data_IF_821368166843
#
_entry.id   IF_821368166843
#
_cell.length_a   1.000
_cell.length_b   1.000
_cell.length_c   1.000
_cell.angle_alpha   90.00
_cell.angle_beta   90.00
_cell.angle_gamma   90.00
#
_symmetry.space_group_name_H-M   'P 1'
#
loop_
_entity.id
_entity.type
_entity.pdbx_description
1 polymer ?
#
# COMPACT_ATOMS: atom_id res chain seq x y z
N UNK A 1 27.95 17.45 17.68
CA UNK A 1 27.02 17.57 19.20
C UNK A 1 25.52 16.59 19.03
N UNK A 2 25.35 15.69 17.93
CA UNK A 2 24.28 14.99 17.95
C UNK A 2 24.12 14.54 19.35
N UNK A 3 24.32 13.81 20.40
CA UNK A 3 24.11 12.95 21.38
C UNK A 3 23.10 14.34 21.86
N UNK A 4 23.54 15.82 21.93
CA UNK A 4 22.55 16.90 22.82
C UNK A 4 21.24 17.07 22.30
N UNK A 5 21.26 16.39 20.73
CA UNK A 5 19.66 16.68 20.39
C UNK A 5 18.89 15.68 20.17
N UNK A 6 18.98 14.61 20.15
CA UNK A 6 18.53 13.43 20.28
C UNK A 6 17.64 13.31 21.57
N UNK A 7 16.42 12.94 21.75
CA UNK A 7 15.29 12.91 22.55
C UNK A 7 15.05 11.73 22.43
N UNK A 8 14.52 10.86 21.48
CA UNK A 8 14.30 9.57 21.46
C UNK A 8 14.81 8.78 20.36
N UNK A 9 14.69 7.50 20.51
CA UNK A 9 14.94 6.16 19.56
C UNK A 9 13.73 5.70 19.20
N UNK A 10 13.52 5.11 17.96
CA UNK A 10 12.07 4.54 17.70
C UNK A 10 12.72 3.31 16.27
N UNK A 11 12.19 2.74 16.39
CA UNK A 11 12.55 1.37 15.58
C UNK A 11 11.55 0.52 15.38
N UNK A 12 11.32 -0.20 13.96
CA UNK A 12 10.64 -0.89 13.79
C UNK A 12 10.65 -2.71 14.04
N UNK A 13 10.01 -2.79 14.92
CA UNK A 13 10.33 -4.14 15.68
C UNK A 13 9.57 -5.68 15.44
N UNK A 14 8.32 -4.93 14.24
CA UNK A 14 7.70 -6.50 13.94
C UNK A 14 7.27 -5.60 12.51
N UNK A 15 6.57 -6.84 11.38
CA UNK A 15 5.82 -6.54 10.42
C UNK A 15 4.49 -5.33 10.93
N UNK A 16 3.56 -6.23 11.56
CA UNK A 16 2.29 -5.52 11.78
C UNK A 16 1.98 -5.80 13.22
N UNK A 17 1.17 -4.78 13.99
CA UNK A 17 0.78 -4.91 15.14
C UNK A 17 -0.38 -5.99 15.05
N UNK A 18 -0.60 -7.40 15.03
CA UNK A 18 -0.83 -8.13 15.33
C UNK A 18 0.17 -9.73 16.07
N UNK A 19 -0.87 -10.46 17.14
CA UNK A 19 -0.16 -11.53 17.20
C UNK A 19 0.60 -12.51 16.51
N UNK A 20 1.66 -12.71 16.86
CA UNK A 20 2.36 -13.48 16.14
C UNK A 20 3.19 -13.09 15.02
N UNK A 21 3.35 -12.02 14.86
CA UNK A 21 3.69 -11.15 13.75
C UNK A 21 5.25 -10.75 14.21
N UNK A 22 5.91 -11.98 13.13
CA UNK A 22 7.32 -12.08 13.59
C UNK A 22 8.27 -11.58 11.84
N UNK A 23 9.44 -10.85 12.08
CA UNK A 23 10.50 -11.41 10.98
C UNK A 23 11.65 -11.18 12.13
N UNK A 24 12.71 -12.17 11.21
CA UNK A 24 13.70 -12.11 11.83
C UNK A 24 14.64 -10.37 11.57
N UNK A 25 14.54 -10.16 10.34
CA UNK A 25 15.10 -8.41 10.21
C UNK A 25 15.01 -7.51 11.12
N UNK A 26 13.78 -7.71 11.50
CA UNK A 26 13.82 -6.32 12.53
C UNK A 26 14.47 -6.40 14.37
N UNK A 27 14.91 -7.73 14.63
CA UNK A 27 15.39 -7.98 15.81
C UNK A 27 16.72 -6.97 15.89
N UNK A 28 17.21 -6.81 14.88
CA UNK A 28 18.51 -6.36 14.08
C UNK A 28 17.78 -4.75 14.80
N UNK A 29 17.30 -4.40 14.58
CA UNK A 29 16.94 -2.52 14.42
C UNK A 29 16.21 -2.29 15.69
N UNK A 30 15.88 -3.21 16.54
CA UNK A 30 15.13 -3.47 17.96
C UNK A 30 16.54 -3.67 18.37
N UNK A 31 17.05 -3.89 18.61
CA UNK A 31 18.33 -4.64 19.52
C UNK A 31 19.49 -3.55 19.63
N UNK A 32 19.90 -2.52 18.14
CA UNK A 32 20.21 -1.27 18.20
C UNK A 32 19.90 -0.05 18.82
N UNK A 33 18.61 -0.13 18.40
CA UNK A 33 17.72 0.87 18.69
C UNK A 33 17.33 0.58 20.29
N UNK A 34 17.35 -0.29 20.59
CA UNK A 34 17.15 -0.20 22.82
C UNK A 34 19.16 0.09 23.04
N UNK A 35 20.03 -0.43 22.26
CA UNK A 35 21.35 -0.45 22.89
C UNK A 35 21.62 1.15 22.48
N UNK A 36 20.90 1.83 21.71
CA UNK A 36 21.55 3.39 21.66
C UNK A 36 20.28 3.97 22.58
N UNK A 37 19.45 3.89 22.71
CA UNK A 37 18.36 4.67 23.75
C UNK A 37 19.17 4.34 24.85
N UNK A 38 19.82 2.98 25.55
CA UNK A 38 20.07 2.92 26.87
C UNK A 38 21.49 3.74 27.43
N UNK A 39 22.26 3.40 25.83
CA UNK A 39 23.87 4.55 25.96
C UNK A 39 23.01 6.22 25.78
N UNK A 40 22.66 6.34 25.41
CA UNK A 40 21.97 7.91 25.74
C UNK A 40 20.82 8.51 26.59
N UNK A 41 20.49 7.45 27.33
CA UNK A 41 19.61 7.64 28.30
C UNK A 41 18.13 8.35 28.12
N UNK A 42 18.01 7.38 26.52
CA UNK A 42 16.28 8.29 26.00
C UNK A 42 15.08 7.46 26.02
N UNK A 43 14.28 7.66 25.86
CA UNK A 43 13.24 6.90 25.72
C UNK A 43 13.35 5.71 24.23
N UNK A 44 12.52 5.05 24.23
CA UNK A 44 12.86 3.72 23.31
C UNK A 44 10.98 3.79 23.03
N UNK A 45 11.36 3.74 21.52
CA UNK A 45 9.90 3.36 21.02
C UNK A 45 9.75 2.79 19.96
N UNK A 46 9.21 1.65 20.39
CA UNK A 46 8.54 0.02 19.09
C UNK A 46 7.64 0.56 18.38
N UNK A 47 7.65 0.23 17.34
CA UNK A 47 6.18 0.19 16.35
C UNK A 47 6.60 -0.98 15.42
N UNK A 48 5.09 -1.24 15.04
CA UNK A 48 5.33 -2.14 13.67
C UNK A 48 5.63 -1.20 12.24
N UNK A 49 6.02 -2.03 11.46
CA UNK A 49 6.75 -1.37 10.32
C UNK A 49 4.97 -0.79 9.22
N UNK A 50 4.22 -1.45 9.61
CA UNK A 50 2.99 -0.85 9.20
C UNK A 50 2.48 -0.08 9.69
N UNK A 51 2.91 0.35 10.91
CA UNK A 51 2.58 2.19 11.84
C UNK A 51 3.54 3.08 11.21
N UNK A 52 4.50 2.49 10.78
CA UNK A 52 5.98 3.57 10.34
C UNK A 52 5.31 3.83 8.82
N UNK A 53 5.06 2.59 7.73
CA UNK A 53 4.00 3.48 6.73
C UNK A 53 3.30 4.54 6.73
N UNK A 54 1.86 3.99 7.77
CA UNK A 54 0.88 4.77 8.40
C UNK A 54 1.27 6.47 8.43
N UNK A 55 2.18 6.75 9.49
CA UNK A 55 2.96 7.53 9.77
C UNK A 55 3.61 8.47 8.77
N UNK A 56 4.42 7.79 7.82
CA UNK A 56 4.77 8.33 6.92
C UNK A 56 4.21 9.28 5.89
N UNK A 57 3.21 8.02 5.44
CA UNK A 57 2.36 8.43 5.07
C UNK A 57 1.15 10.35 5.44
N UNK A 58 0.97 10.07 6.30
CA UNK A 58 0.13 11.19 7.00
C UNK A 58 1.12 12.29 7.02
N UNK A 59 2.34 12.13 7.30
CA UNK A 59 3.51 12.94 6.98
C UNK A 59 3.68 13.70 5.73
N UNK A 60 3.86 12.53 4.99
CA UNK A 60 4.24 13.24 3.44
C UNK A 60 2.71 13.93 2.79
N UNK A 61 1.54 13.72 3.37
CA UNK A 61 0.29 14.21 2.69
C UNK A 61 0.27 15.68 3.77
N UNK A 62 0.88 16.00 4.59
CA UNK A 62 0.56 17.01 5.59
C UNK A 62 -0.88 16.92 6.52
N UNK A 63 -1.20 16.01 6.64
CA UNK A 63 -1.74 15.34 7.40
C UNK A 63 -1.71 14.26 8.81
N UNK A 64 -0.68 14.57 9.74
CA UNK A 64 -0.40 14.06 10.65
C UNK A 64 -1.69 13.76 12.10
N UNK A 65 -2.82 15.04 11.41
CA UNK A 65 -4.28 14.79 12.15
C UNK A 65 -4.53 13.73 11.98
N UNK A 66 -4.63 12.96 10.99
CA UNK A 66 -5.19 11.65 10.80
C UNK A 66 -4.48 10.64 11.81
N UNK A 67 -3.36 10.14 12.40
CA UNK A 67 -2.98 9.76 13.85
C UNK A 67 -4.06 9.75 14.66
N UNK A 68 -4.10 10.69 14.83
CA UNK A 68 -4.98 10.76 16.12
C UNK A 68 -7.10 10.89 16.24
N UNK A 69 -7.51 10.52 14.90
CA UNK A 69 -8.35 10.08 14.80
C UNK A 69 -8.80 8.86 13.90
N UNK A 70 -10.09 8.28 13.66
CA UNK A 70 -10.11 7.25 12.62
C UNK A 70 -10.23 7.71 11.59
N UNK A 71 -9.30 6.84 10.60
CA UNK A 71 -9.48 6.62 9.05
C UNK A 71 -9.14 5.70 8.23
N UNK A 72 -8.92 5.70 7.13
CA UNK A 72 -9.20 4.43 5.68
C UNK A 72 -7.29 4.84 5.56
N UNK A 73 -7.11 3.54 5.42
CA UNK A 73 -6.03 3.98 4.56
C UNK A 73 -5.63 2.62 3.19
N UNK A 74 -5.26 3.01 1.75
CA UNK A 74 -4.95 2.11 1.34
C UNK A 74 -3.16 2.13 1.21
N UNK A 75 -2.69 0.62 1.15
CA UNK A 75 -1.11 0.88 1.08
C UNK A 75 -1.55 -0.29 -0.41
N UNK A 76 -0.67 0.58 -1.11
CA UNK A 76 -0.37 0.50 -2.46
C UNK A 76 0.75 0.48 -2.89
N UNK A 77 1.47 -0.83 -3.10
CA UNK A 77 2.81 -1.23 -3.05
C UNK A 77 3.08 -2.67 -3.77
N UNK A 78 4.51 -2.64 -4.07
CA UNK A 78 4.62 -3.93 -5.46
C UNK A 78 4.33 -5.15 -4.82
N UNK A 79 4.51 -5.46 -3.20
CA UNK A 79 3.64 -6.23 -2.33
C UNK A 79 2.76 -6.62 -1.82
N UNK A 80 2.01 -5.07 -1.65
CA UNK A 80 1.10 -5.21 -0.53
C UNK A 80 -0.52 -4.33 -1.73
N UNK A 81 -1.65 -4.78 -1.44
CA UNK A 81 -2.87 -3.92 -2.06
C UNK A 81 -4.12 -4.16 -0.92
N UNK A 82 -3.66 -3.27 -0.03
CA UNK A 82 -4.65 -3.61 1.70
C UNK A 82 -5.73 -2.32 1.57
N UNK A 83 -6.80 -2.57 2.03
CA UNK A 83 -7.53 -1.39 2.59
C UNK A 83 -7.64 -1.58 4.37
N UNK A 84 -7.09 -0.54 5.02
CA UNK A 84 -6.71 -0.44 6.58
C UNK A 84 -7.62 0.15 7.28
N UNK A 85 -8.23 0.00 8.26
CA UNK A 85 -9.15 0.24 9.15
C UNK A 85 -8.06 0.85 10.15
N UNK A 86 -7.83 2.62 10.56
CA UNK A 86 -7.49 2.79 11.45
C UNK A 86 -7.80 3.77 12.68
N UNK A 87 -7.44 3.22 13.82
CA UNK A 87 -7.80 3.95 15.02
C UNK A 87 -6.30 4.44 15.94
N UNK A 88 -6.47 5.74 16.35
CA UNK A 88 -5.41 6.29 17.75
C UNK A 88 -5.62 4.92 18.42
N UNK A 89 -4.44 4.29 19.10
CA UNK A 89 -3.99 3.62 19.95
C UNK A 89 -2.96 4.30 20.68
N UNK A 90 -3.03 5.18 21.88
CA UNK A 90 -2.02 5.91 22.81
C UNK A 90 -1.54 6.77 22.01
N UNK A 91 0.14 6.39 21.79
CA UNK A 91 0.94 7.31 21.10
C UNK A 91 1.15 6.52 19.49
N UNK A 92 0.00 5.67 18.96
CA UNK A 92 0.63 4.72 18.22
C UNK A 92 -1.21 4.83 17.44
N UNK A 93 -1.09 3.82 16.45
CA UNK A 93 -2.44 3.82 15.68
C UNK A 93 -2.56 1.93 15.37
N UNK A 94 -3.67 1.67 15.74
CA UNK A 94 -4.03 0.22 15.31
C UNK A 94 -4.43 0.34 14.60
N UNK A 95 -4.09 -0.86 13.28
CA UNK A 95 -4.41 -0.88 11.88
C UNK A 95 -5.21 -2.89 12.09
N UNK A 96 -6.47 -2.30 11.29
CA UNK A 96 -7.05 -3.89 10.45
C UNK A 96 -7.30 -3.76 9.63
N UNK A 97 -6.64 -5.13 8.79
CA UNK A 97 -7.06 -5.20 7.60
C UNK A 97 -8.58 -5.26 7.25
N UNK A 98 -9.35 -4.74 5.97
CA UNK A 98 -10.89 -4.61 6.27
C UNK A 98 -11.06 -5.08 4.56
N UNK A 99 -10.46 -4.95 3.67
CA UNK A 99 -10.05 -5.34 2.24
C UNK A 99 -9.20 -5.67 1.60
N UNK A 100 -8.99 -5.23 0.15
CA UNK A 100 -7.70 -5.26 -0.71
C UNK A 100 -8.10 -6.14 -1.52
N UNK A 101 -6.69 -6.76 -2.29
CA UNK A 101 -6.71 -8.05 -3.36
C UNK A 101 -6.47 -9.26 -2.55
N UNK A 102 -7.11 -10.38 -2.76
CA UNK A 102 -7.25 -11.80 -2.42
C UNK A 102 -6.05 -13.08 -3.24
N UNK A 103 -5.32 -12.10 -3.70
CA UNK A 103 -4.16 -12.79 -4.80
C UNK A 103 -2.76 -11.70 -4.77
N UNK A 104 -3.25 -12.01 -6.17
CA UNK A 104 -1.70 -10.52 -6.36
C UNK A 104 -1.85 -9.17 -6.20
N UNK A 105 -0.71 -8.36 -5.76
CA UNK A 105 -0.90 -6.75 -5.49
C UNK A 105 -1.09 -6.04 -6.98
N UNK A 106 -1.31 -4.81 -6.36
CA UNK A 106 -1.61 -3.84 -7.80
C UNK A 106 0.13 -3.78 -8.55
N UNK A 107 1.39 -3.41 -7.67
CA UNK A 107 2.18 -3.43 -8.17
C UNK A 107 2.86 -4.88 -9.05
N UNK A 108 2.39 -5.58 -8.25
CA UNK A 108 2.62 -7.06 -8.79
C UNK A 108 1.99 -6.98 -10.54
N UNK A 109 0.83 -6.77 -10.85
CA UNK A 109 0.34 -7.08 -12.09
C UNK A 109 0.39 -5.83 -12.52
N UNK A 110 0.83 -4.22 -12.51
CA UNK A 110 1.79 -3.53 -13.29
C UNK A 110 3.13 -4.19 -13.54
N UNK A 111 4.00 -4.76 -13.04
CA UNK A 111 5.40 -5.11 -13.21
C UNK A 111 4.75 -6.05 -14.54
N UNK A 112 4.14 -7.52 -13.97
CA UNK A 112 3.71 -8.08 -14.72
C UNK A 112 3.26 -8.04 -16.41
N UNK A 113 2.60 -7.04 -16.42
CA UNK A 113 2.18 -6.07 -17.42
C UNK A 113 3.27 -5.61 -18.29
N UNK A 114 4.19 -4.76 -17.63
CA UNK A 114 5.12 -4.51 -18.20
C UNK A 114 6.42 -5.10 -18.72
N UNK A 115 6.35 -6.42 -17.84
CA UNK A 115 7.42 -7.67 -18.64
C UNK A 115 6.70 -8.44 -19.54
N UNK A 116 5.60 -8.39 -19.54
CA UNK A 116 4.53 -9.15 -20.94
C UNK A 116 4.72 -8.01 -22.54
N UNK A 117 4.77 -6.61 -21.75
CA UNK A 117 5.13 -5.45 -22.92
C UNK A 117 6.90 -5.41 -23.63
N UNK A 118 7.45 -6.28 -22.92
CA UNK A 118 9.05 -5.98 -22.78
C UNK A 118 9.49 -4.50 -22.66
N UNK A 119 8.16 -3.73 -21.54
CA UNK A 119 8.77 -2.73 -20.76
C UNK A 119 9.83 -3.14 -19.42
N UNK A 120 10.43 -1.69 -19.19
CA UNK A 120 11.95 -2.15 -18.26
C UNK A 120 10.91 -2.00 -17.02
N UNK A 121 11.71 -3.08 -16.00
CA UNK A 121 11.44 -2.79 -14.77
C UNK A 121 12.47 -1.95 -14.05
N UNK A 122 11.72 -1.07 -12.36
CA UNK A 122 10.10 -1.33 -12.48
C UNK A 122 9.36 -0.40 -13.67
N UNK A 123 8.22 -1.16 -13.43
CA UNK A 123 7.34 -1.35 -14.85
C UNK A 123 6.29 0.10 -14.77
N UNK A 124 6.02 0.73 -13.30
CA UNK A 124 5.15 1.74 -13.05
C UNK A 124 4.94 2.58 -14.08
N UNK A 125 5.77 3.40 -14.06
CA UNK A 125 5.90 4.45 -14.73
C UNK A 125 5.66 4.61 -16.27
N UNK A 126 6.54 3.29 -17.01
CA UNK A 126 6.24 3.24 -18.25
C UNK A 126 5.04 2.57 -18.78
N UNK A 127 4.07 1.55 -18.33
CA UNK A 127 2.92 1.53 -18.06
C UNK A 127 2.00 2.80 -18.28
N UNK A 128 2.38 3.51 -16.96
CA UNK A 128 1.59 4.40 -17.16
C UNK A 128 1.69 6.25 -17.94
N UNK A 129 2.62 6.30 -18.81
CA UNK A 129 3.24 6.95 -19.73
C UNK A 129 2.44 6.51 -21.17
N UNK A 130 2.48 4.80 -20.89
CA UNK A 130 2.03 4.16 -21.99
C UNK A 130 0.26 4.62 -22.22
N UNK A 131 -0.09 4.39 -21.13
CA UNK A 131 -1.72 4.19 -21.15
C UNK A 131 -2.24 5.46 -21.33
N UNK A 132 -1.53 6.87 -21.04
CA UNK A 132 -2.13 7.65 -21.51
C UNK A 132 -2.28 7.71 -23.14
N UNK A 133 -1.60 7.21 -23.94
CA UNK A 133 -1.76 6.85 -25.46
C UNK A 133 -3.33 6.02 -25.86
N UNK A 134 -3.47 5.42 -24.79
CA UNK A 134 -4.67 4.69 -25.73
C UNK A 134 -5.48 5.38 -26.50
N UNK A 135 -5.90 4.75 -27.13
CA UNK A 135 -7.48 5.30 -27.72
C UNK A 135 -8.43 4.73 -27.76
N UNK A 136 -8.75 3.54 -27.21
CA UNK A 136 -10.04 2.85 -26.57
C UNK A 136 -9.75 3.02 -25.22
N UNK A 137 -10.88 3.28 -24.41
CA UNK A 137 -10.37 3.23 -22.93
C UNK A 137 -12.02 2.37 -22.46
N UNK A 138 -11.83 1.29 -23.27
CA UNK A 138 -13.09 -0.13 -22.63
C UNK A 138 -12.85 -0.05 -21.84
N UNK A 139 -13.19 -0.28 -20.72
CA UNK A 139 -13.63 -0.81 -19.35
C UNK A 139 -14.03 -1.99 -19.27
N UNK A 140 -13.24 -3.12 -17.75
CA UNK A 140 -13.88 -4.21 -17.67
C UNK A 140 -14.75 -4.36 -16.31
N UNK A 141 -15.87 -4.31 -15.81
CA UNK A 141 -16.09 -4.78 -14.39
C UNK A 141 -15.36 -5.47 -13.44
N UNK A 142 -14.47 -4.84 -12.89
CA UNK A 142 -14.16 -5.91 -11.31
C UNK A 142 -14.70 -5.77 -10.52
N UNK A 143 -15.10 -7.29 -10.01
CA UNK A 143 -16.01 -7.43 -9.07
C UNK A 143 -15.22 -7.76 -7.83
N UNK A 144 -16.19 -6.65 -6.87
CA UNK A 144 -15.29 -6.59 -5.84
C UNK A 144 -16.34 -6.84 -4.62
N UNK A 145 -16.28 -7.61 -3.60
CA UNK A 145 -17.56 -8.28 -2.74
C UNK A 145 -17.13 -8.33 -1.11
N UNK A 146 -17.27 -7.09 -0.49
CA UNK A 146 -16.89 -7.04 0.99
C UNK A 146 -15.51 -6.33 1.25
N UNK A 147 -15.39 -5.33 -0.06
CA UNK A 147 -14.12 -4.81 0.33
C UNK A 147 -13.03 -5.25 -0.41
N UNK A 148 -13.33 -6.53 -1.06
CA UNK A 148 -12.06 -7.63 -1.35
C UNK A 148 -12.72 -7.89 -3.27
N UNK A 149 -11.28 -7.85 -3.70
CA UNK A 149 -10.73 -8.23 -4.97
C UNK A 149 -10.17 -8.81 -5.66
N UNK A 150 -10.00 -9.95 -6.65
CA UNK A 150 -9.13 -10.33 -7.01
C UNK A 150 -8.38 -9.77 -8.74
N UNK A 151 -7.16 -9.63 -8.41
CA UNK A 151 -6.29 -9.40 -9.77
C UNK A 151 -5.70 -10.09 -10.74
N UNK A 152 -5.94 -11.79 -10.32
CA UNK A 152 -5.53 -13.02 -11.48
C UNK A 152 -6.71 -12.65 -12.55
N UNK A 153 -7.72 -12.99 -12.75
CA UNK A 153 -8.56 -12.56 -13.71
C UNK A 153 -8.47 -11.28 -14.34
N UNK A 154 -7.58 -10.37 -14.06
CA UNK A 154 -6.98 -9.04 -14.58
C UNK A 154 -6.32 -9.37 -15.45
N UNK A 155 -5.10 -10.09 -14.80
CA UNK A 155 -3.92 -10.61 -15.23
C UNK A 155 -4.07 -11.65 -16.10
N UNK A 156 -5.13 -12.62 -16.21
CA UNK A 156 -5.12 -13.22 -17.55
C UNK A 156 -6.29 -12.52 -18.60
N UNK A 157 -6.88 -11.81 -18.66
CA UNK A 157 -7.49 -11.35 -19.27
C UNK A 157 -6.47 -10.30 -20.12
N UNK A 158 -5.32 -9.35 -19.63
CA UNK A 158 -4.28 -8.50 -19.92
C UNK A 158 -3.61 -9.33 -21.00
N UNK A 159 -3.13 -10.38 -20.47
CA UNK A 159 -2.43 -12.09 -21.27
C UNK A 159 -3.36 -12.35 -22.57
N UNK A 160 -4.14 -12.56 -22.61
CA UNK A 160 -4.91 -12.75 -23.44
C UNK A 160 -5.29 -11.87 -24.56
N UNK A 161 -5.10 -10.18 -23.95
CA UNK A 161 -5.15 -8.71 -25.03
C UNK A 161 -4.05 -8.89 -25.38
N UNK A 162 -2.64 -9.11 -24.92
CA UNK A 162 -1.62 -8.74 -25.48
C UNK A 162 -1.02 -9.46 -26.58
N UNK A 163 -1.73 -11.22 -26.06
CA UNK A 163 -1.54 -12.14 -27.26
C UNK A 163 -2.60 -12.40 -27.94
N UNK A 164 -3.46 -11.36 -28.07
CA UNK A 164 -4.19 -11.18 -29.25
C UNK A 164 -4.38 -9.92 -30.39
N UNK A 165 -3.06 -9.27 -30.00
CA UNK A 165 -2.63 -7.80 -30.41
C UNK A 165 -3.14 -6.79 -30.42
N UNK A 166 -3.85 -6.79 -29.11
CA UNK A 166 -4.39 -5.64 -28.65
C UNK A 166 -3.28 -4.41 -28.42
N UNK A 167 -3.43 -2.85 -29.00
CA UNK A 167 -2.19 -2.37 -28.83
C UNK A 167 -1.90 -2.25 -27.29
N UNK A 168 -0.47 -1.66 -27.03
CA UNK A 168 0.47 -1.94 -25.92
C UNK A 168 -0.26 -0.83 -25.15
N UNK A 169 -0.71 0.10 -25.53
CA UNK A 169 -1.28 1.35 -24.92
C UNK A 169 -2.74 0.98 -24.14
N UNK A 170 -3.56 0.08 -25.14
CA UNK A 170 -4.66 -0.09 -23.93
C UNK A 170 -4.59 -1.29 -23.33
N UNK A 171 -3.29 -1.98 -23.30
CA UNK A 171 -3.61 -2.82 -22.44
C UNK A 171 -3.17 -2.48 -21.54
N UNK A 172 -2.21 -1.37 -21.22
CA UNK A 172 -1.28 -0.65 -19.79
C UNK A 172 -3.20 -0.34 -19.68
N UNK A 173 -3.72 0.74 -20.14
CA UNK A 173 -5.23 1.59 -19.95
C UNK A 173 -5.73 0.33 -19.14
N UNK A 174 -6.03 -1.03 -19.68
CA UNK A 174 -7.18 -1.79 -19.32
C UNK A 174 -6.54 -2.02 -17.57
N UNK A 175 -5.48 -2.39 -17.49
CA UNK A 175 -4.59 -2.89 -16.24
C UNK A 175 -4.77 -1.82 -15.07
N UNK A 176 -4.18 -0.61 -15.44
CA UNK A 176 -4.48 0.82 -14.65
C UNK A 176 -6.03 1.22 -14.31
N UNK A 177 -7.01 0.99 -15.25
CA UNK A 177 -8.69 1.52 -15.00
C UNK A 177 -8.84 0.17 -14.26
N UNK A 178 -8.50 -0.91 -14.50
CA UNK A 178 -9.20 -1.98 -13.87
C UNK A 178 -8.81 -2.12 -12.25
N UNK A 179 -7.38 -1.65 -11.91
CA UNK A 179 -7.03 -1.23 -10.80
C UNK A 179 -7.76 -0.04 -10.06
N UNK A 180 -7.95 0.97 -10.46
CA UNK A 180 -8.06 2.20 -10.13
C UNK A 180 -9.98 1.31 -9.83
N UNK A 181 -10.66 0.52 -10.52
CA UNK A 181 -12.69 0.47 -10.34
C UNK A 181 -12.23 -0.12 -9.29
N UNK A 182 -11.48 -1.25 -8.91
CA UNK A 182 -11.16 -2.25 -8.10
C UNK A 182 -10.96 -1.34 -6.41
N UNK A 183 -10.04 -0.84 -6.64
CA UNK A 183 -9.47 0.27 -5.36
C UNK A 183 -10.96 1.39 -5.11
N UNK A 184 -11.50 1.97 -6.31
CA UNK A 184 -13.01 2.87 -5.80
C UNK A 184 -13.85 2.56 -5.38
N UNK A 185 -14.02 1.04 -6.32
CA UNK A 185 -15.18 0.43 -5.39
C UNK A 185 -14.61 0.15 -4.39
N UNK A 186 -14.01 -0.96 -3.69
CA UNK A 186 -13.62 -1.46 -2.59
C UNK A 186 -14.09 0.25 -1.23
N UNK A 187 -13.82 1.01 -1.98
CA UNK A 187 -13.49 2.24 -0.51
C UNK A 187 -14.92 2.92 -0.79
N UNK A 188 -15.54 2.55 -1.86
CA UNK A 188 -17.11 3.11 -1.40
C UNK A 188 -17.95 2.24 -0.75
N UNK A 189 -17.88 0.81 -0.74
CA UNK A 189 -18.22 -0.22 0.04
C UNK A 189 -17.49 0.14 1.19
N UNK A 190 -16.48 0.34 1.70
CA UNK A 190 -15.78 0.63 3.06
C UNK A 190 -16.43 1.95 4.07
N UNK A 191 -16.37 3.10 2.75
CA UNK A 191 -17.41 4.48 3.34
C UNK A 191 -18.87 3.95 3.97
N UNK A 192 -19.68 3.01 3.33
CA UNK A 192 -20.91 2.90 3.64
C UNK A 192 -20.30 2.04 4.90
N UNK A 193 -19.84 1.78 5.71
CA UNK A 193 -19.39 0.75 6.92
C UNK A 193 -18.70 1.79 7.95
N UNK A 194 -18.17 2.82 7.44
CA UNK A 194 -17.42 3.82 7.78
C UNK A 194 -17.89 5.18 7.52
N UNK A 195 -18.72 5.89 7.72
CA UNK A 195 -19.17 6.70 7.05
C UNK A 195 -18.40 8.30 7.43
N UNK A 196 -17.70 9.08 6.30
CA UNK A 196 -17.48 10.41 6.24
C UNK A 196 -15.89 9.82 6.82
N UNK A 197 -15.52 8.93 6.96
CA UNK A 197 -13.76 8.95 7.54
C UNK A 197 -12.96 9.50 6.30
N UNK A 198 -11.97 10.03 6.73
CA UNK A 198 -10.72 10.40 5.21
C UNK A 198 -10.09 9.39 5.00
N UNK A 199 -9.75 9.27 3.73
CA UNK A 199 -9.04 8.21 3.19
C UNK A 199 -7.57 8.81 2.71
N UNK A 200 -6.28 8.07 3.19
CA UNK A 200 -5.20 8.47 3.04
C UNK A 200 -4.51 7.06 1.73
N UNK A 201 -4.05 7.40 1.10
CA UNK A 201 -3.23 6.77 0.01
C UNK A 201 -1.52 6.25 0.37
N UNK A 202 -1.07 5.48 0.59
CA UNK A 202 0.79 4.78 0.97
C UNK A 202 0.58 4.31 -0.05
N UNK A 203 1.77 4.31 -0.84
CA UNK A 203 2.99 3.42 -1.42
C UNK A 203 3.40 4.04 -2.84
N UNK A 204 3.74 3.79 -3.52
CA UNK A 204 4.67 3.57 -4.76
C UNK A 204 3.59 3.32 -6.01
N UNK A 205 2.13 2.88 -5.99
CA UNK A 205 1.44 2.57 -7.09
C UNK A 205 0.62 3.31 -7.36
#
# INVERSE_FOLDING_TARGET
>A
DLPRVLTAIGASTRPREVEGSYMPCFLAGESQGKAMASVLEVPFYACSHQQGHIAAAAWSAGRMDLLDQPHLVWHLSGGTTELLYVVPDGAMVQATCIGGTSDISAGQLIDRTGKKLGLPFPAGKAVDELSLQARDKTHFRVKVSDCTFSFSGIENKMNALAEGGTPPAEVCWYVLSSIIQGVETATQQALVRYPGLPVLCAGGV
#
